data_IF_431853496487
#
_entry.id   IF_431853496487
#
_cell.length_a   1.000
_cell.length_b   1.000
_cell.length_c   1.000
_cell.angle_alpha   90.00
_cell.angle_beta   90.00
_cell.angle_gamma   90.00
#
_symmetry.space_group_name_H-M   'P 1'
#
loop_
_entity.id
_entity.type
_entity.pdbx_description
1 polymer ?
#
# COMPACT_ATOMS: atom_id res chain seq x y z
N UNK A 1 -22.31 -21.62 4.51
CA UNK A 1 -20.60 -21.13 4.58
C UNK A 1 -20.45 -21.26 2.55
N UNK A 2 -20.04 -19.63 2.53
CA UNK A 2 -19.65 -19.03 1.40
C UNK A 2 -18.30 -19.08 1.33
N UNK A 3 -17.39 -20.17 0.80
CA UNK A 3 -16.25 -19.95 0.36
C UNK A 3 -15.42 -18.13 0.29
N UNK A 4 -14.92 -17.96 1.22
CA UNK A 4 -14.24 -16.86 0.90
C UNK A 4 -13.29 -17.22 -0.98
N UNK A 5 -13.36 -16.15 -1.29
CA UNK A 5 -12.81 -16.18 -2.82
C UNK A 5 -11.45 -16.41 -2.84
N UNK A 6 -10.36 -17.50 -3.50
CA UNK A 6 -9.29 -17.83 -3.01
C UNK A 6 -8.09 -17.29 -3.24
N UNK A 7 -8.30 -15.72 -4.07
CA UNK A 7 -7.06 -14.99 -3.99
C UNK A 7 -6.70 -14.42 -2.71
N UNK A 8 -7.63 -13.70 -1.56
CA UNK A 8 -7.61 -13.30 -0.49
C UNK A 8 -7.18 -13.42 0.84
N UNK A 9 -7.33 -15.54 0.51
CA UNK A 9 -6.79 -16.00 1.54
C UNK A 9 -5.36 -16.24 1.28
N UNK A 10 -5.21 -16.32 0.10
CA UNK A 10 -3.38 -16.30 -0.78
C UNK A 10 -2.92 -15.04 -0.22
N UNK A 11 -3.27 -13.97 -0.33
CA UNK A 11 -2.49 -12.68 0.23
C UNK A 11 -2.41 -12.45 1.64
N UNK A 12 -3.51 -12.95 2.37
CA UNK A 12 -2.97 -13.14 4.05
C UNK A 12 -2.30 -13.72 4.26
N UNK A 13 -2.06 -14.91 3.87
CA UNK A 13 -1.41 -16.06 4.31
C UNK A 13 0.31 -15.42 3.83
N UNK A 14 0.26 -14.90 2.87
CA UNK A 14 1.90 -14.73 2.23
C UNK A 14 2.03 -13.61 2.84
N UNK A 15 1.30 -12.65 3.49
CA UNK A 15 1.99 -11.14 4.56
C UNK A 15 1.91 -11.82 5.71
N UNK A 16 1.13 -12.39 6.16
CA UNK A 16 1.38 -13.62 8.03
C UNK A 16 2.71 -14.39 7.66
N UNK A 17 3.39 -14.33 6.98
CA UNK A 17 4.74 -15.27 6.64
C UNK A 17 6.44 -14.38 6.64
N UNK A 18 5.69 -13.36 5.54
CA UNK A 18 6.94 -12.20 5.28
C UNK A 18 6.69 -11.09 6.16
N UNK A 19 6.17 -11.19 6.95
CA UNK A 19 6.22 -9.57 7.69
C UNK A 19 7.28 -9.01 9.08
N UNK A 20 7.93 -10.06 9.27
CA UNK A 20 9.17 -9.99 10.45
C UNK A 20 10.30 -9.79 9.11
N UNK A 21 10.83 -10.15 8.11
CA UNK A 21 12.12 -10.36 7.48
C UNK A 21 11.20 -8.44 6.98
N UNK A 22 10.69 -7.99 6.42
CA UNK A 22 9.82 -7.18 5.46
C UNK A 22 10.36 -6.19 6.30
N UNK A 23 9.82 -6.30 7.96
CA UNK A 23 10.42 -5.21 9.39
C UNK A 23 12.07 -4.62 9.15
N UNK A 24 12.75 -5.44 8.72
CA UNK A 24 14.21 -5.56 8.73
C UNK A 24 14.46 -4.99 7.21
N UNK A 25 14.04 -5.41 6.46
CA UNK A 25 14.34 -4.96 5.05
C UNK A 25 13.41 -3.46 4.43
N UNK A 26 12.30 -3.27 4.65
CA UNK A 26 11.52 -2.16 4.41
C UNK A 26 10.92 -0.98 5.49
N UNK A 27 11.77 -1.62 6.47
CA UNK A 27 11.28 -0.66 7.75
C UNK A 27 9.61 -1.00 8.54
N UNK A 28 9.67 0.10 9.33
CA UNK A 28 7.70 -0.07 9.76
C UNK A 28 6.54 0.43 8.88
N UNK A 29 6.83 0.62 7.65
CA UNK A 29 5.91 1.04 6.31
C UNK A 29 5.30 0.17 5.50
N UNK A 30 6.82 -0.82 5.27
CA UNK A 30 6.34 -1.63 4.03
C UNK A 30 6.01 -1.02 3.02
N UNK A 31 6.26 0.24 2.67
CA UNK A 31 6.31 0.85 1.13
C UNK A 31 7.49 1.69 0.67
N UNK A 32 6.93 2.17 -0.66
CA UNK A 32 8.04 2.69 -1.69
C UNK A 32 8.63 3.80 -0.46
N UNK A 33 9.30 4.81 -0.69
CA UNK A 33 9.94 6.08 -0.59
C UNK A 33 10.19 7.27 -1.48
N UNK A 34 9.61 8.15 -0.76
CA UNK A 34 9.94 9.35 -2.35
C UNK A 34 11.31 10.01 -1.53
N UNK A 35 12.57 9.73 -2.32
CA UNK A 35 13.59 10.54 -2.53
C UNK A 35 13.78 12.10 -2.75
N UNK A 36 14.52 12.51 -2.07
CA UNK A 36 14.94 13.97 -2.80
C UNK A 36 15.98 14.13 -3.92
N UNK A 37 16.35 15.01 -5.01
CA UNK A 37 17.30 15.01 -5.71
C UNK A 37 18.74 14.58 -4.55
N UNK A 38 19.54 13.79 -4.95
CA UNK A 38 21.03 13.79 -4.92
C UNK A 38 20.91 12.81 -3.53
N UNK A 39 19.75 12.02 -2.88
CA UNK A 39 19.74 11.04 -1.62
C UNK A 39 20.31 10.01 -1.82
N UNK A 40 20.47 9.32 -1.32
CA UNK A 40 21.25 7.38 -1.69
C UNK A 40 20.20 6.82 -0.44
N UNK A 41 20.30 5.61 -0.82
CA UNK A 41 19.58 4.13 -0.18
C UNK A 41 18.99 4.89 1.30
N UNK A 42 20.73 4.89 2.09
CA UNK A 42 21.11 5.42 3.28
C UNK A 42 19.37 6.11 4.07
N UNK A 43 18.39 7.19 3.06
CA UNK A 43 17.42 7.91 3.55
C UNK A 43 16.16 7.45 3.71
N UNK A 44 16.27 5.91 3.49
CA UNK A 44 14.89 5.15 2.88
C UNK A 44 13.26 5.42 3.73
N UNK A 45 14.58 5.50 5.16
CA UNK A 45 13.01 6.01 6.54
C UNK A 45 12.65 7.23 6.31
N UNK A 46 13.00 8.31 6.07
CA UNK A 46 12.78 9.76 5.59
C UNK A 46 12.14 9.65 4.38
N UNK A 47 12.38 9.11 3.43
CA UNK A 47 12.21 8.75 2.00
C UNK A 47 10.39 8.10 2.14
N UNK A 48 10.22 6.82 2.80
CA UNK A 48 9.08 6.48 3.23
C UNK A 48 8.48 7.90 3.97
N UNK A 49 8.75 8.15 4.83
CA UNK A 49 7.91 9.07 5.92
C UNK A 49 7.23 9.68 4.89
N UNK A 50 8.32 10.85 3.49
CA UNK A 50 8.01 11.64 2.62
C UNK A 50 6.39 11.13 1.78
N UNK A 51 6.73 9.87 1.45
CA UNK A 51 5.22 9.23 0.64
C UNK A 51 4.10 9.53 1.43
N UNK A 52 4.01 9.18 2.47
CA UNK A 52 3.17 9.47 3.74
C UNK A 52 2.53 11.24 3.45
N UNK A 53 3.67 11.98 3.74
CA UNK A 53 3.30 13.51 3.11
C UNK A 53 2.59 13.76 1.63
N UNK A 54 3.50 12.97 0.34
CA UNK A 54 3.14 13.42 -0.84
C UNK A 54 1.98 12.69 -0.94
N UNK A 55 0.94 11.80 -0.27
CA UNK A 55 -0.07 11.45 -0.56
C UNK A 55 -1.10 12.20 0.29
N UNK A 56 -1.04 12.79 1.27
CA UNK A 56 -1.53 13.56 2.30
C UNK A 56 -1.61 15.48 1.28
N UNK A 57 -0.52 15.57 0.92
CA UNK A 57 -0.27 16.63 -0.06
C UNK A 57 -1.57 16.53 -1.45
N UNK A 58 -1.49 15.49 -2.13
CA UNK A 58 -2.22 14.76 -2.80
C UNK A 58 -4.06 15.00 -2.67
N UNK A 59 -3.83 14.36 -1.39
CA UNK A 59 -5.33 14.16 -0.86
C UNK A 59 -6.03 15.85 -0.46
N UNK A 60 -4.85 16.76 -0.19
CA UNK A 60 -5.57 17.93 0.64
C UNK A 60 -5.60 17.65 1.86
N UNK A 61 -6.37 18.73 2.46
CA UNK A 61 -6.07 18.91 3.94
C UNK A 61 -7.37 17.76 4.85
N UNK A 62 -6.86 17.29 5.91
CA UNK A 62 -7.76 16.17 6.61
C UNK A 62 -7.73 17.18 7.94
N UNK A 63 -9.19 17.17 8.22
CA UNK A 63 -9.63 17.64 9.22
C UNK A 63 -9.40 17.33 11.11
N UNK A 64 -9.25 17.49 11.94
CA UNK A 64 -8.90 16.89 13.09
C UNK A 64 -10.77 16.10 13.27
N UNK A 65 -10.90 14.79 14.20
CA UNK A 65 -12.19 14.17 14.04
C UNK A 65 -12.57 13.53 12.77
N UNK A 66 -12.04 13.99 11.71
CA UNK A 66 -12.80 13.60 9.99
C UNK A 66 -12.37 11.83 10.06
N UNK A 67 -13.26 10.64 9.44
CA UNK A 67 -13.09 9.76 9.74
C UNK A 67 -12.59 9.39 8.45
N UNK A 68 -11.41 8.60 8.83
CA UNK A 68 -10.64 8.07 7.33
C UNK A 68 -10.44 6.33 7.35
N UNK A 69 -11.20 6.04 6.24
CA UNK A 69 -10.44 4.24 6.48
C UNK A 69 -9.62 4.13 5.61
N UNK A 70 -8.45 3.33 6.17
CA UNK A 70 -7.39 2.99 5.58
C UNK A 70 -7.69 1.90 4.75
N UNK A 71 -7.45 1.61 3.47
CA UNK A 71 -7.63 0.34 2.46
C UNK A 71 -6.61 -0.74 2.51
N UNK A 72 -6.20 -1.76 3.06
CA UNK A 72 -5.45 -2.79 3.33
C UNK A 72 -4.18 -1.85 4.14
N UNK A 73 -4.86 -1.67 5.62
CA UNK A 73 -3.71 -1.26 6.62
C UNK A 73 -2.62 -1.91 6.56
N UNK A 74 -2.33 -2.80 6.12
CA UNK A 74 -1.12 -4.00 6.68
C UNK A 74 -0.83 -4.16 8.52
N UNK A 75 0.02 -3.52 8.70
CA UNK A 75 0.14 -3.52 10.24
C UNK A 75 -0.30 -1.97 10.72
N UNK A 76 -0.23 -1.04 9.99
CA UNK A 76 -1.17 -0.26 10.56
C UNK A 76 -0.22 1.51 10.79
N UNK A 77 1.34 0.97 10.21
CA UNK A 77 1.77 2.29 9.88
C UNK A 77 1.58 3.69 9.26
N UNK A 78 1.34 3.63 8.29
CA UNK A 78 0.53 4.64 7.61
C UNK A 78 -0.76 5.52 8.16
N UNK A 79 -1.30 4.53 8.69
CA UNK A 79 -3.09 5.00 10.31
C UNK A 79 -1.84 5.44 10.98
N UNK A 80 -1.00 5.09 11.78
CA UNK A 80 -0.75 5.64 12.95
C UNK A 80 -0.37 7.09 12.71
N UNK A 81 0.73 7.19 11.92
CA UNK A 81 1.12 8.43 11.24
C UNK A 81 -0.03 9.38 10.75
N UNK A 82 -0.69 9.16 10.34
CA UNK A 82 -2.14 9.99 9.48
C UNK A 82 -2.89 10.33 10.55
N UNK A 83 -2.65 9.58 11.48
CA UNK A 83 -4.05 10.21 12.82
C UNK A 83 -3.43 11.20 13.96
N UNK A 84 -1.81 10.64 13.60
CA UNK A 84 -0.90 11.71 14.87
C UNK A 84 -0.73 13.05 13.79
N UNK A 85 -0.73 12.78 12.61
CA UNK A 85 -0.22 14.54 11.97
C UNK A 85 -1.70 15.38 11.42
N UNK A 86 -2.66 14.58 11.87
CA UNK A 86 -3.92 14.98 11.23
C UNK A 86 -5.15 15.25 12.36
N UNK A 87 -4.83 14.32 13.52
CA UNK A 87 -6.15 13.94 14.26
C UNK A 87 -7.40 13.98 13.88
N UNK A 88 -7.27 13.00 12.97
CA UNK A 88 -8.18 12.12 11.89
C UNK A 88 -8.55 11.19 12.81
N UNK A 89 -9.49 9.97 12.53
CA UNK A 89 -10.27 9.03 13.20
C UNK A 89 -9.82 7.81 12.14
N UNK A 90 -9.41 7.32 12.11
CA UNK A 90 -8.63 6.05 11.46
C UNK A 90 -9.24 4.81 12.07
N UNK A 91 -9.86 3.73 10.40
CA UNK A 91 -10.21 3.29 10.81
C UNK A 91 -9.27 1.74 9.77
N UNK A 92 -8.70 1.46 9.94
CA UNK A 92 -7.66 0.39 9.19
C UNK A 92 -8.77 -0.60 9.17
N UNK A 93 -8.64 -1.35 7.03
CA UNK A 93 -9.09 -2.84 7.28
C UNK A 93 -8.18 -3.38 6.65
N UNK A 94 -7.93 -4.78 6.91
CA UNK A 94 -6.80 -5.26 5.39
C UNK A 94 -7.93 -7.27 6.07
N UNK A 95 -7.03 -8.08 4.96
CA UNK A 95 -7.40 -9.84 4.97
C UNK A 95 -6.89 -10.54 6.11
N UNK A 96 -5.48 -9.50 6.39
CA UNK A 96 -4.25 -10.20 6.78
C UNK A 96 -4.58 -10.45 8.54
N UNK A 97 -5.00 -11.43 9.15
CA UNK A 97 -5.25 -11.34 10.66
C UNK A 97 -4.08 -10.72 11.53
N UNK A 98 -3.28 -11.48 11.06
CA UNK A 98 -1.35 -11.03 11.75
C UNK A 98 -1.36 -9.71 11.46
N UNK A 99 -1.72 -8.97 10.78
CA UNK A 99 -0.82 -7.75 10.18
C UNK A 99 -2.45 -7.00 11.03
N UNK A 100 -3.67 -7.25 10.97
CA UNK A 100 -4.58 -6.71 11.96
C UNK A 100 -4.24 -6.54 13.32
N UNK A 101 -3.50 -7.87 13.62
CA UNK A 101 -3.01 -7.89 15.31
C UNK A 101 -2.01 -7.00 15.79
N UNK A 102 -1.19 -6.91 14.87
CA UNK A 102 0.24 -5.73 15.10
C UNK A 102 -0.43 -5.31 14.85
N UNK A 103 -1.27 -4.27 13.90
CA UNK A 103 -1.68 -2.69 13.98
C UNK A 103 -2.21 -2.51 15.32
N UNK A 104 -3.22 -3.30 15.89
CA UNK A 104 -3.56 -3.14 17.05
C UNK A 104 -2.74 -3.16 18.76
N UNK A 105 -1.80 -4.01 18.40
CA UNK A 105 -0.82 -3.66 19.48
C UNK A 105 0.06 -2.57 19.65
N UNK A 106 0.76 -2.37 18.30
CA UNK A 106 1.23 -1.51 17.90
C UNK A 106 0.90 0.06 17.89
N UNK A 107 -0.61 0.45 17.72
CA UNK A 107 -1.41 1.32 18.26
C UNK A 107 -1.63 1.40 19.67
N UNK A 108 -1.86 0.31 20.50
CA UNK A 108 -2.31 0.87 22.24
C UNK A 108 -0.39 1.12 22.60
N UNK A 109 0.51 0.59 22.06
CA UNK A 109 1.92 1.48 22.57
C UNK A 109 2.07 2.96 22.51
N UNK A 110 1.30 3.22 22.03
CA UNK A 110 0.97 4.96 21.31
C UNK A 110 -0.21 5.56 22.26
N UNK A 111 -1.00 5.19 22.32
CA UNK A 111 -2.28 5.33 23.33
C UNK A 111 -2.18 4.75 24.74
N UNK A 112 -1.34 5.18 25.62
CA UNK A 112 -1.13 4.11 26.93
C UNK A 112 -2.71 4.16 27.48
N UNK A 113 -3.06 3.15 28.23
CA UNK A 113 -4.32 3.11 29.37
C UNK A 113 -4.74 3.95 30.44
N UNK A 114 -5.60 4.96 29.61
CA UNK A 114 -5.60 6.14 30.91
C UNK A 114 -6.12 7.48 30.18
N UNK A 115 -5.64 7.38 29.08
CA UNK A 115 -5.30 8.92 28.80
C UNK A 115 -6.36 8.92 27.79
N UNK A 116 -7.18 9.70 27.41
CA UNK A 116 -8.28 9.74 26.56
C UNK A 116 -7.55 9.67 25.06
N UNK A 117 -8.12 8.65 24.56
CA UNK A 117 -7.20 8.14 22.87
C UNK A 117 -6.99 9.75 22.56
N UNK A 118 -5.35 9.20 21.63
CA UNK A 118 -5.11 9.91 20.89
C UNK A 118 -5.96 11.40 20.07
N UNK A 119 -5.88 12.96 19.92
CA UNK A 119 -7.15 13.28 19.76
C UNK A 119 -7.98 12.53 17.87
N UNK A 120 -7.04 11.58 17.05
CA UNK A 120 -7.68 10.64 16.13
C UNK A 120 -7.88 9.43 16.80
N UNK A 121 -8.58 8.76 17.03
CA UNK A 121 -9.04 7.56 17.45
C UNK A 121 -8.40 6.09 16.11
N UNK A 122 -7.82 5.18 16.66
CA UNK A 122 -7.25 4.32 15.59
C UNK A 122 -8.38 3.06 15.83
N UNK A 123 -8.47 1.90 14.77
CA UNK A 123 -9.38 1.21 14.66
C UNK A 123 -8.88 0.43 13.96
N UNK A 124 -8.93 -1.11 13.57
CA UNK A 124 -8.54 -2.08 13.03
C UNK A 124 -9.41 -3.00 13.01
N UNK A 125 -9.85 -3.88 11.94
CA UNK A 125 -10.44 -4.98 11.55
C UNK A 125 -10.58 -6.01 10.49
N UNK A 126 -10.38 -6.84 11.27
CA UNK A 126 -10.28 -7.82 9.30
C UNK A 126 -11.46 -7.90 8.45
N UNK A 127 -10.88 -7.42 7.08
CA UNK A 127 -11.90 -7.36 6.43
C UNK A 127 -11.72 -7.20 5.09
N UNK A 128 -12.15 -7.70 3.63
CA UNK A 128 -12.40 -7.66 2.28
C UNK A 128 -12.62 -6.02 1.85
N UNK A 129 -11.55 -5.24 1.28
CA UNK A 129 -11.57 -4.32 0.75
C UNK A 129 -12.73 -4.41 -0.14
N UNK A 130 -12.93 -5.19 -0.99
CA UNK A 130 -13.89 -5.40 -1.96
C UNK A 130 -15.18 -6.20 -1.76
N UNK A 131 -15.72 -5.98 -0.68
CA UNK A 131 -16.77 -5.97 0.36
C UNK A 131 -16.81 -5.80 1.55
N UNK A 132 -16.76 -4.95 2.17
CA UNK A 132 -15.95 -4.80 3.32
C UNK A 132 -17.40 -4.23 4.84
N UNK A 133 -18.14 -4.28 4.04
CA UNK A 133 -19.49 -4.41 5.49
C UNK A 133 -19.90 -3.27 5.91
N UNK A 134 -18.79 -1.89 5.55
CA UNK A 134 -18.84 -0.76 6.41
C UNK A 134 -20.13 0.25 5.98
N UNK A 135 -20.48 0.52 6.59
CA UNK A 135 -22.10 1.66 6.13
C UNK A 135 -21.73 2.73 5.20
N UNK A 136 -22.70 3.17 4.76
CA UNK A 136 -22.69 3.98 3.44
C UNK A 136 -22.16 5.44 3.68
N UNK A 137 -21.88 6.01 3.30
CA UNK A 137 -21.43 7.31 3.45
C UNK A 137 -21.00 7.72 4.65
N UNK A 138 -20.41 6.87 5.62
CA UNK A 138 -19.99 6.92 6.73
C UNK A 138 -18.51 8.29 6.91
N UNK A 139 -17.66 8.02 6.02
CA UNK A 139 -16.12 8.29 5.66
C UNK A 139 -15.87 9.65 5.05
N UNK A 140 -14.90 10.11 5.74
CA UNK A 140 -14.89 11.87 5.09
C UNK A 140 -13.65 11.19 3.84
N UNK A 141 -12.67 10.06 3.84
CA UNK A 141 -11.62 9.87 3.34
C UNK A 141 -11.45 8.11 3.09
N UNK A 142 -10.91 8.09 1.58
CA UNK A 142 -10.72 6.62 1.79
C UNK A 142 -9.09 6.62 1.42
N UNK A 143 -8.24 6.34 1.84
CA UNK A 143 -6.58 6.45 2.00
C UNK A 143 -6.08 4.79 1.29
N UNK A 144 -5.60 4.45 0.45
CA UNK A 144 -5.35 3.58 -0.36
C UNK A 144 -3.49 3.76 -0.72
N UNK A 145 -3.02 2.61 0.31
CA UNK A 145 -1.65 2.70 0.09
C UNK A 145 -1.39 1.34 -0.07
N UNK A 146 -0.28 1.10 -1.17
CA UNK A 146 0.33 0.17 -1.50
C UNK A 146 -0.25 -1.16 -1.56
N UNK A 147 -1.28 -1.11 -1.22
CA UNK A 147 -2.87 -2.78 -1.54
C UNK A 147 -3.74 -2.99 -2.20
N UNK A 148 -3.80 -1.94 -3.38
CA UNK A 148 -4.92 -2.37 -4.20
C UNK A 148 -4.31 -3.41 -5.73
N UNK A 149 -3.14 -3.69 -5.56
CA UNK A 149 -2.52 -4.25 -6.51
C UNK A 149 -2.25 -5.83 -6.21
N UNK A 150 -2.66 -6.04 -5.13
CA UNK A 150 -3.15 -7.36 -4.29
C UNK A 150 -4.65 -7.48 -4.21
N UNK A 151 -5.30 -6.82 -5.22
CA UNK A 151 -6.77 -6.85 -4.91
C UNK A 151 -7.61 -7.19 -6.51
N UNK A 152 -7.66 -8.10 -6.33
CA UNK A 152 -7.99 -9.06 -7.66
C UNK A 152 -9.68 -8.10 -8.62
N UNK A 153 -9.86 -7.50 -7.94
CA UNK A 153 -11.35 -6.44 -8.39
C UNK A 153 -11.05 -5.02 -8.00
N UNK A 154 -10.08 -4.33 -8.46
CA UNK A 154 -10.20 -3.25 -8.20
C UNK A 154 -11.10 -2.18 -8.41
N UNK A 155 -11.80 -2.40 -9.57
CA UNK A 155 -13.35 -1.48 -9.51
C UNK A 155 -14.38 -2.10 -8.38
N UNK A 156 -14.63 -2.93 -8.02
CA UNK A 156 -15.43 -3.35 -6.98
C UNK A 156 -14.81 -2.79 -5.53
N UNK A 157 -13.61 -2.75 -5.03
CA UNK A 157 -12.61 -1.87 -4.16
C UNK A 157 -13.16 -0.77 -4.12
N UNK A 158 -12.91 0.15 -5.83
CA UNK A 158 -13.14 1.10 -5.46
C UNK A 158 -14.36 1.68 -5.82
N UNK A 159 -15.66 1.36 -5.88
CA UNK A 159 -16.79 1.22 -6.31
C UNK A 159 -17.12 1.36 -4.66
N UNK A 160 -16.88 0.29 -3.76
CA UNK A 160 -16.91 0.28 -1.91
C UNK A 160 -16.78 1.39 -1.61
N UNK A 161 -15.44 1.77 -2.34
CA UNK A 161 -14.64 3.76 -1.12
C UNK A 161 -15.27 4.51 -2.14
N UNK A 162 -16.43 4.65 -3.05
CA UNK A 162 -17.31 5.40 -3.00
C UNK A 162 -18.50 5.10 -2.53
N UNK A 163 -19.59 3.96 -2.34
CA UNK A 163 -20.26 3.96 -1.49
C UNK A 163 -19.91 4.39 0.16
N UNK A 164 -19.13 4.02 0.51
CA UNK A 164 -18.64 4.32 2.05
C UNK A 164 -18.36 6.18 2.36
N UNK A 165 -18.05 6.62 1.19
CA UNK A 165 -17.54 8.37 1.41
C UNK A 165 -18.76 8.73 1.19
N UNK A 166 -18.94 9.75 2.23
CA UNK A 166 -20.35 11.23 2.33
C UNK A 166 -20.23 11.49 0.64
N UNK A 167 -20.69 12.12 0.85
CA UNK A 167 -20.77 13.05 -0.96
C UNK A 167 -19.89 14.13 -0.72
N UNK A 168 -19.00 14.61 -1.57
CA UNK A 168 -18.10 15.41 -1.81
C UNK A 168 -16.46 14.88 -0.59
N UNK A 169 -16.82 13.49 -0.05
CA UNK A 169 -15.65 12.65 0.28
C UNK A 169 -14.85 12.37 -0.61
N UNK A 170 -13.63 12.17 -0.10
CA UNK A 170 -12.25 11.88 -0.95
C UNK A 170 -11.83 10.66 -1.17
N UNK A 171 -11.01 10.42 -2.08
CA UNK A 171 -10.09 8.88 -2.24
C UNK A 171 -8.17 9.57 -2.57
N UNK A 172 -7.78 9.11 -1.74
CA UNK A 172 -6.38 9.31 -2.61
C UNK A 172 -5.65 7.63 -2.29
N UNK A 173 -5.10 6.84 -3.34
CA UNK A 173 -4.43 6.39 -3.90
C UNK A 173 -2.97 6.56 -4.18
N UNK A 174 -2.24 5.75 -4.05
CA UNK A 174 -1.07 5.40 -4.56
C UNK A 174 -0.67 4.01 -4.88
N UNK A 175 0.31 3.68 -5.88
CA UNK A 175 0.43 2.49 -6.13
C UNK A 175 1.68 1.95 -7.35
N UNK A 176 2.21 0.49 -7.27
CA UNK A 176 2.89 0.39 -8.85
C UNK A 176 2.22 0.50 -9.95
N UNK A 177 2.55 0.89 -11.18
CA UNK A 177 1.69 1.03 -12.59
C UNK A 177 2.57 0.41 -13.48
N UNK A 178 1.79 -0.01 -14.17
CA UNK A 178 2.56 -0.23 -15.65
C UNK A 178 2.28 1.16 -16.42
N UNK A 179 3.21 1.68 -16.61
CA UNK A 179 3.78 2.71 -18.08
C UNK A 179 3.25 2.34 -19.45
N UNK A 180 4.09 0.82 -19.38
CA UNK A 180 4.07 0.48 -20.90
C UNK A 180 3.60 -0.96 -20.19
N UNK A 181 2.47 -1.51 -20.73
CA UNK A 181 2.11 -2.87 -20.28
C UNK A 181 3.36 -3.70 -21.38
N UNK A 182 2.94 -5.02 -20.57
CA UNK A 182 4.34 -5.90 -21.04
C UNK A 182 3.43 -6.76 -22.11
N UNK A 183 3.50 -7.41 -23.75
CA UNK A 183 3.10 -8.08 -24.31
C UNK A 183 3.27 -9.48 -24.18
N UNK A 184 2.43 -10.31 -24.84
CA UNK A 184 2.53 -11.88 -24.53
C UNK A 184 4.23 -12.24 -24.83
N UNK A 185 4.68 -11.88 -25.45
CA UNK A 185 6.05 -12.27 -26.25
C UNK A 185 6.98 -11.95 -25.18
N UNK A 186 7.04 -11.01 -24.70
CA UNK A 186 7.36 -10.15 -22.97
C UNK A 186 7.41 -10.94 -21.99
N UNK A 187 6.02 -11.05 -21.51
CA UNK A 187 5.51 -11.47 -20.48
C UNK A 187 6.08 -13.46 -20.51
N UNK A 188 6.65 -13.83 -22.01
CA UNK A 188 6.94 -15.38 -22.12
C UNK A 188 8.13 -15.20 -22.07
N UNK A 189 8.95 -14.48 -22.28
CA UNK A 189 10.42 -14.44 -22.31
C UNK A 189 10.74 -14.16 -20.35
N UNK A 190 9.71 -12.85 -20.09
CA UNK A 190 10.12 -12.73 -18.70
C UNK A 190 9.29 -13.26 -17.96
N UNK A 191 8.75 -14.52 -18.34
CA UNK A 191 7.94 -15.81 -17.31
C UNK A 191 9.11 -16.07 -15.48
N UNK A 192 9.93 -16.24 -15.87
CA UNK A 192 10.38 -16.47 -14.52
C UNK A 192 11.29 -15.47 -13.56
N UNK A 193 11.43 -13.97 -13.95
CA UNK A 193 11.08 -12.87 -13.05
C UNK A 193 9.72 -12.57 -13.11
N UNK A 194 8.75 -12.90 -13.51
CA UNK A 194 7.44 -12.37 -12.98
C UNK A 194 6.82 -13.36 -11.67
N UNK A 195 7.31 -14.73 -12.34
CA UNK A 195 7.17 -15.77 -10.93
C UNK A 195 8.26 -15.41 -10.03
N UNK A 196 9.52 -15.18 -10.12
CA UNK A 196 10.27 -14.43 -8.79
C UNK A 196 9.14 -13.09 -8.30
N UNK A 197 8.43 -12.29 -8.88
CA UNK A 197 7.97 -11.41 -7.92
C UNK A 197 6.83 -11.78 -7.49
N UNK A 198 6.25 -12.92 -7.67
CA UNK A 198 4.92 -13.37 -7.69
C UNK A 198 5.21 -13.90 -6.06
N UNK A 199 6.40 -14.90 -5.97
CA UNK A 199 6.25 -15.45 -4.54
C UNK A 199 7.00 -14.75 -3.87
N UNK A 200 7.91 -13.48 -3.81
CA UNK A 200 8.41 -12.29 -3.21
C UNK A 200 7.27 -11.52 -2.30
N UNK A 201 6.59 -10.84 -3.61
CA UNK A 201 5.58 -9.68 -3.24
C UNK A 201 4.14 -10.17 -3.31
N UNK A 202 3.68 -11.45 -3.67
CA UNK A 202 2.22 -12.22 -3.95
C UNK A 202 1.64 -11.99 -5.32
N UNK A 203 0.56 -12.35 -5.67
CA UNK A 203 0.18 -12.70 -7.12
C UNK A 203 -0.44 -11.13 -7.24
N UNK A 204 0.64 -10.07 -7.86
CA UNK A 204 0.16 -8.81 -7.87
C UNK A 204 -0.82 -8.49 -9.28
N UNK A 205 -1.56 -7.55 -9.94
CA UNK A 205 -2.23 -7.25 -10.53
C UNK A 205 -1.68 -5.74 -10.89
N UNK A 206 -1.00 -5.57 -11.76
CA UNK A 206 -1.04 -4.28 -11.52
C UNK A 206 -1.31 -3.66 -13.15
N UNK A 207 -1.97 -2.37 -12.81
CA UNK A 207 -3.00 -1.72 -13.67
C UNK A 207 -2.22 -0.46 -14.49
N UNK A 208 -2.43 0.03 -15.50
CA UNK A 208 -1.78 1.46 -16.06
C UNK A 208 -2.65 2.37 -15.38
N UNK A 209 -2.08 3.64 -15.18
CA UNK A 209 -3.10 4.96 -14.75
C UNK A 209 -4.19 5.19 -15.33
N UNK A 210 -4.36 4.99 -16.57
CA UNK A 210 -5.34 5.12 -16.98
C UNK A 210 -6.75 4.06 -17.18
N UNK A 211 -6.26 2.72 -16.90
CA UNK A 211 -7.51 2.06 -16.48
C UNK A 211 -7.47 2.14 -14.51
N UNK A 212 -7.13 2.49 -13.78
CA UNK A 212 -7.04 3.51 -12.52
C UNK A 212 -8.41 4.60 -12.66
N UNK A 213 -7.86 5.72 -13.57
CA UNK A 213 -8.62 6.90 -14.08
C UNK A 213 -9.99 6.63 -14.54
N UNK A 214 -10.26 5.36 -15.42
CA UNK A 214 -11.45 4.93 -15.97
C UNK A 214 -12.28 4.27 -15.07
N UNK A 215 -11.70 3.69 -13.80
CA UNK A 215 -12.36 2.75 -12.81
C UNK A 215 -13.15 3.84 -11.63
N UNK A 216 -11.92 5.20 -11.50
CA UNK A 216 -12.95 5.97 -10.46
C UNK A 216 -13.86 6.96 -11.23
N UNK A 217 -13.63 6.94 -12.70
CA UNK A 217 -14.99 7.54 -13.23
C UNK A 217 -15.72 6.79 -13.51
N UNK A 218 -15.79 5.30 -13.62
CA UNK A 218 -16.96 4.73 -13.63
C UNK A 218 -17.81 4.79 -12.15
N UNK A 219 -16.73 4.43 -10.91
CA UNK A 219 -17.36 4.81 -9.89
C UNK A 219 -18.11 6.24 -9.30
N UNK A 220 -18.30 6.90 -10.01
CA UNK A 220 -18.41 8.46 -9.65
C UNK A 220 -17.59 9.48 -9.24
N UNK A 221 -16.74 9.14 -9.11
CA UNK A 221 -15.12 10.55 -8.66
C UNK A 221 -15.40 11.64 -9.97
N UNK A 222 -15.10 12.83 -9.49
CA UNK A 222 -14.68 14.06 -10.25
C UNK A 222 -13.28 14.47 -9.46
N UNK A 223 -13.09 15.36 -10.27
CA UNK A 223 -12.11 16.18 -9.93
C UNK A 223 -10.61 15.21 -9.57
N UNK A 224 -10.81 14.24 -10.85
CA UNK A 224 -9.53 13.46 -10.50
C UNK A 224 -8.04 14.43 -10.61
N UNK A 225 -7.20 14.31 -9.78
CA UNK A 225 -6.03 14.24 -10.00
C UNK A 225 -4.93 13.59 -9.63
N UNK A 226 -3.46 13.30 -10.34
CA UNK A 226 -2.25 12.36 -10.03
C UNK A 226 -1.28 12.86 -10.56
N UNK A 227 -0.29 12.22 -10.14
CA UNK A 227 1.16 12.80 -10.53
C UNK A 227 1.84 11.13 -10.56
N UNK A 228 2.94 11.36 -11.55
CA UNK A 228 3.91 10.01 -11.57
C UNK A 228 5.09 11.00 -10.24
N UNK A 229 5.48 9.48 -9.32
CA UNK A 229 6.75 9.03 -8.65
C UNK A 229 7.48 8.53 -9.05
N UNK A 230 7.58 7.86 -9.85
CA UNK A 230 8.32 6.68 -10.64
C UNK A 230 9.75 7.28 -10.42
N UNK A 231 10.44 8.33 -10.74
CA UNK A 231 11.58 8.72 -10.97
C UNK A 231 12.18 8.82 -9.35
N UNK A 232 11.23 9.52 -7.90
CA UNK A 232 11.51 9.78 -6.54
C UNK A 232 11.42 8.64 -6.11
N UNK A 233 10.71 7.33 -6.43
CA UNK A 233 10.39 6.19 -5.53
C UNK A 233 11.59 4.88 -6.08
N UNK A 234 12.60 5.37 -7.55
CA UNK A 234 13.49 4.41 -8.16
C UNK A 234 14.23 4.10 -6.81
N UNK A 235 14.73 4.79 -6.20
CA UNK A 235 15.91 4.45 -5.28
C UNK A 235 15.49 3.25 -4.09
N UNK A 236 14.37 3.10 -3.91
CA UNK A 236 13.62 2.17 -2.57
C UNK A 236 14.32 0.61 -3.22
N UNK A 237 14.26 0.48 -4.32
CA UNK A 237 14.88 -0.76 -4.71
C UNK A 237 16.09 -1.00 -4.78
N UNK A 238 17.23 -0.20 -4.83
CA UNK A 238 18.44 -0.33 -4.04
C UNK A 238 18.53 -0.15 -2.56
N UNK A 239 17.79 0.71 -2.15
CA UNK A 239 17.66 0.56 -0.60
C UNK A 239 17.10 -0.81 -0.04
N UNK A 240 16.24 -1.56 -0.71
CA UNK A 240 16.16 -2.56 -0.29
C UNK A 240 16.89 -3.49 -0.06
N UNK A 241 18.45 -3.77 -1.21
CA UNK A 241 18.87 -4.58 -1.75
C UNK A 241 19.84 -4.94 -1.07
N UNK A 242 20.32 -2.98 -0.53
CA UNK A 242 21.16 -2.85 0.83
C UNK A 242 21.13 -3.74 1.92
N UNK A 243 19.42 -3.16 2.67
CA UNK A 243 19.44 -3.78 3.50
C UNK A 243 19.29 -5.26 3.62
N UNK A 244 19.01 -5.46 2.89
CA UNK A 244 18.99 -7.05 2.32
C UNK A 244 20.59 -7.44 2.61
N UNK A 245 21.33 -7.21 1.79
CA UNK A 245 23.13 -7.67 2.50
C UNK A 245 23.11 -6.75 3.56
N UNK A 246 22.75 -6.27 4.38
CA UNK A 246 23.23 -6.00 5.76
C UNK A 246 22.95 -6.67 7.16
N UNK A 247 21.58 -7.20 6.75
CA UNK A 247 20.66 -7.82 7.64
C UNK A 247 20.65 -9.39 6.87
N UNK A 248 21.48 -9.68 5.98
CA UNK A 248 21.23 -11.31 5.38
C UNK A 248 21.06 -12.26 6.24
N UNK A 249 21.68 -12.57 6.91
CA UNK A 249 21.78 -13.79 8.13
C UNK A 249 20.38 -13.45 9.07
N UNK A 250 19.96 -12.55 9.15
CA UNK A 250 18.69 -12.33 10.29
C UNK A 250 17.27 -13.15 9.00
N UNK A 251 17.84 -12.27 7.74
CA UNK A 251 16.56 -12.41 6.95
C UNK A 251 16.57 -13.89 6.51
N UNK A 252 17.91 -15.10 6.14
CA UNK A 252 18.05 -16.07 5.76
C UNK A 252 17.39 -17.08 7.35
N UNK A 253 17.51 -16.38 8.22
CA UNK A 253 16.68 -17.32 9.83
C UNK A 253 15.30 -16.96 9.83
N UNK A 254 14.68 -15.87 9.09
CA UNK A 254 13.42 -15.96 9.14
C UNK A 254 12.65 -16.90 7.88
N UNK A 255 13.01 -16.19 6.60
CA UNK A 255 12.44 -16.61 5.01
C UNK A 255 13.33 -18.26 4.66
N UNK A 256 14.46 -18.21 5.19
CA UNK A 256 15.24 -19.15 4.16
C UNK A 256 15.96 -18.72 3.33
N UNK A 257 17.05 -18.80 3.25
CA UNK A 257 18.26 -18.37 2.18
C UNK A 257 17.48 -18.20 0.63
N UNK A 258 16.87 -19.33 0.25
CA UNK A 258 16.19 -19.39 -1.08
C UNK A 258 15.12 -18.42 -1.09
N UNK A 259 14.02 -17.93 0.04
CA UNK A 259 13.32 -16.59 -0.02
C UNK A 259 14.13 -15.57 0.14
N UNK A 260 14.95 -15.04 0.64
CA UNK A 260 15.54 -14.30 0.66
C UNK A 260 16.67 -13.52 -0.69
N UNK A 261 17.21 -15.12 -1.28
CA UNK A 261 18.11 -14.57 -2.08
C UNK A 261 16.79 -14.02 -3.44
N UNK A 262 15.35 -15.30 -3.84
CA UNK A 262 14.69 -14.15 -4.44
C UNK A 262 13.93 -12.93 -4.35
N UNK A 263 14.37 -12.45 -2.77
CA UNK A 263 13.76 -10.90 -2.57
C UNK A 263 14.65 -10.19 -3.50
N UNK A 264 16.20 -10.13 -3.19
CA UNK A 264 17.31 -9.65 -4.10
C UNK A 264 17.08 -9.46 -5.41
N UNK A 265 16.92 -11.18 -5.99
CA UNK A 265 16.39 -10.55 -7.40
C UNK A 265 15.37 -10.11 -7.78
N UNK A 266 14.30 -10.30 -6.91
CA UNK A 266 12.93 -9.45 -7.42
C UNK A 266 13.21 -7.56 -6.89
N UNK A 267 14.08 -7.18 -6.26
CA UNK A 267 14.59 -6.11 -6.41
C UNK A 267 15.63 -5.59 -7.68
N UNK A 268 15.71 -6.32 -8.27
CA UNK A 268 16.88 -6.47 -9.33
C UNK A 268 15.69 -6.36 -10.36
N UNK A 269 14.81 -6.94 -11.04
CA UNK A 269 13.96 -7.28 -11.97
C UNK A 269 13.05 -5.56 -11.48
N UNK A 270 12.65 -5.49 -10.34
CA UNK A 270 11.96 -4.17 -10.71
C UNK A 270 12.65 -2.79 -10.89
N UNK A 271 14.26 -2.83 -10.54
CA UNK A 271 14.60 -1.76 -10.84
C UNK A 271 14.92 -2.10 -12.51
N UNK A 272 15.16 -2.66 -13.03
CA UNK A 272 15.38 -2.73 -14.47
C UNK A 272 13.88 -2.49 -15.43
N UNK A 273 12.90 -2.67 -14.70
CA UNK A 273 11.12 -2.44 -14.92
C UNK A 273 11.09 -1.26 -14.86
N UNK A 274 11.59 -0.32 -14.01
CA UNK A 274 11.86 1.20 -13.50
C UNK A 274 13.08 2.00 -14.41
N UNK A 275 14.06 1.52 -14.66
CA UNK A 275 14.70 1.89 -15.72
C UNK A 275 14.72 1.55 -17.33
N UNK A 276 13.58 1.14 -17.16
CA UNK A 276 12.88 0.71 -19.14
C UNK A 276 11.70 1.40 -19.56
N UNK A 277 11.82 1.98 -18.17
CA UNK A 277 9.67 2.54 -18.10
C UNK A 277 9.00 1.86 -18.28
N UNK A 278 8.92 0.54 -17.60
CA UNK A 278 7.80 -0.46 -18.44
C UNK A 278 6.83 -0.66 -16.97
N UNK A 279 7.79 -0.12 -15.59
CA UNK A 279 7.03 0.07 -14.52
C UNK A 279 6.83 1.37 -14.15
N UNK A 280 6.50 2.04 -13.16
CA UNK A 280 5.97 2.93 -11.91
C UNK A 280 5.65 2.76 -10.61
N UNK A 281 5.48 4.37 -10.57
CA UNK A 281 4.57 4.65 -9.59
C UNK A 281 3.82 5.75 -9.70
N UNK A 282 2.66 5.92 -9.12
CA UNK A 282 2.07 7.07 -8.99
C UNK A 282 1.14 7.18 -7.70
N UNK A 283 0.93 8.63 -7.61
CA UNK A 283 -0.71 8.61 -6.66
C UNK A 283 -1.42 9.61 -7.44
N UNK A 284 -2.81 9.61 -7.11
CA UNK A 284 -3.70 10.01 -7.28
C UNK A 284 -4.84 10.40 -6.29
N UNK A 285 -5.47 11.85 -6.32
CA UNK A 285 -6.91 11.71 -5.49
C UNK A 285 -8.30 12.37 -6.79
N UNK A 286 -9.46 11.90 -6.17
CA UNK A 286 -10.10 11.95 -6.53
C UNK A 286 -11.45 12.63 -5.66
N UNK A 287 -12.90 12.92 -6.03
CA UNK A 287 -13.74 13.52 -5.19
C UNK A 287 -14.82 12.61 -5.29
N UNK A 288 -15.84 12.25 -4.84
CA UNK A 288 -17.13 11.80 -4.48
C UNK A 288 -17.73 12.88 -4.74
N UNK A 289 -18.90 12.64 -6.14
CA UNK A 289 -19.98 13.75 -6.80
C UNK A 289 -20.50 13.82 -5.71
N UNK A 290 -21.40 15.20 -5.21
CA UNK A 290 -22.25 15.24 -4.28
C UNK A 290 -23.71 14.57 -4.75
#
# INVERSE_FOLDING_TARGET
>A
MISAPMSTTFAASHYDRVTAAWRLLMGEAFHYGVFAPGEGPAALDHATARLNEAMLAQLGPVSPGERVLDVGCGVGGPARWLAARTGARIHGISTSATGIAAAIEAAAEVSPPGQATSPGGLSFAVADAQENGLPDAEFAVAWIMESSHLMPQKARMIAECARILRPGGRLVLCDLVFRAPLDLAEMLDRRRDLLCLDRVFGRARIESPDAYLEMVRTAGFTETTWRDLSAETAPTLTAWGERLAAHRVEVDALLGAEAAADFGRACEILAELWATQRMGYFVMSARRAT
#
